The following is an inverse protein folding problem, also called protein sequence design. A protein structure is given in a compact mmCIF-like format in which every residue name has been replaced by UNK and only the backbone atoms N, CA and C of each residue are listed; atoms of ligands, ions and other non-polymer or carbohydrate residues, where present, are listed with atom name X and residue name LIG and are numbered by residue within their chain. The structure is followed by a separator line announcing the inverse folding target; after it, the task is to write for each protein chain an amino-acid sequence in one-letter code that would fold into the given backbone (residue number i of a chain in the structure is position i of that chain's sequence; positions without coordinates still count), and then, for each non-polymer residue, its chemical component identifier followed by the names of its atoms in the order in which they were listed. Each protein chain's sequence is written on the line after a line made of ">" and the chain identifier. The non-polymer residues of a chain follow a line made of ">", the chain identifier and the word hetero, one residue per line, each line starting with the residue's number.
data_IF_539244424246
#
_entry.id   IF_539244424246
#
_cell.length_a   1.000
_cell.length_b   1.000
_cell.length_c   1.000
_cell.angle_alpha   90.00
_cell.angle_beta   90.00
_cell.angle_gamma   90.00
#
_symmetry.space_group_name_H-M   'P 1'
#
loop_
_entity.id
_entity.type
_entity.pdbx_description
1 polymer ?
#
# COMPACT_ATOMS: atom_id res chain seq x y z
N UNK A 1 1.19 14.24 0.98
CA UNK A 1 1.16 14.81 2.24
C UNK A 1 1.69 14.08 3.20
N UNK A 2 2.60 14.08 2.98
CA UNK A 2 3.47 13.18 3.66
C UNK A 2 4.64 13.65 3.02
N UNK A 3 6.08 12.87 3.81
CA UNK A 3 7.19 12.42 3.20
C UNK A 3 7.11 10.94 2.02
N UNK A 4 8.13 10.68 1.54
CA UNK A 4 7.91 9.35 0.71
C UNK A 4 8.38 8.69 1.68
N UNK A 5 7.67 7.21 2.57
CA UNK A 5 8.19 6.60 3.25
C UNK A 5 9.29 5.58 2.68
N UNK A 6 10.93 5.35 3.16
CA UNK A 6 11.53 4.58 1.82
C UNK A 6 11.48 2.94 1.90
N UNK A 7 11.44 2.40 0.96
CA UNK A 7 11.60 0.83 1.54
C UNK A 7 12.75 0.11 2.64
N UNK A 8 13.84 0.93 2.74
CA UNK A 8 14.57 0.71 3.91
C UNK A 8 14.00 0.85 5.48
N UNK A 9 12.46 1.78 5.34
CA UNK A 9 12.14 2.63 6.97
C UNK A 9 11.47 1.25 7.65
N UNK A 10 12.13 1.06 9.10
CA UNK A 10 11.59 0.27 9.67
C UNK A 10 10.29 0.85 10.50
N UNK A 11 10.09 2.05 10.44
CA UNK A 11 8.84 3.04 11.22
C UNK A 11 7.34 1.91 10.98
N UNK A 12 7.14 0.80 10.39
CA UNK A 12 6.22 -0.13 10.33
C UNK A 12 6.39 -1.64 10.67
N UNK A 13 7.57 -1.80 11.51
CA UNK A 13 8.25 -3.23 12.02
C UNK A 13 6.68 -3.44 12.85
N UNK A 14 6.25 -2.57 14.02
CA UNK A 14 5.60 -3.02 15.03
C UNK A 14 4.26 -3.71 14.14
N UNK A 15 3.58 -2.44 13.01
CA UNK A 15 2.33 -3.03 12.59
C UNK A 15 2.21 -4.55 11.64
N UNK A 16 3.71 -4.15 10.84
CA UNK A 16 4.02 -5.87 10.38
C UNK A 16 4.09 -7.09 11.63
N UNK A 17 4.69 -6.91 12.55
CA UNK A 17 4.67 -7.68 13.71
C UNK A 17 3.24 -8.18 14.10
N UNK A 18 2.31 -7.20 14.62
CA UNK A 18 0.70 -7.29 14.43
C UNK A 18 0.49 -7.87 13.56
N UNK A 19 0.14 -7.63 12.04
CA UNK A 19 -0.13 -8.31 10.77
C UNK A 19 0.03 -10.11 11.17
N UNK A 20 1.64 -10.30 11.37
CA UNK A 20 1.84 -11.42 11.96
C UNK A 20 1.23 -12.54 12.92
N UNK A 21 1.40 -11.71 13.86
CA UNK A 21 0.39 -12.07 15.36
C UNK A 21 -0.70 -12.14 14.95
N UNK A 22 -1.76 -11.69 13.84
CA UNK A 22 -2.97 -11.75 13.79
C UNK A 22 -3.28 -13.38 12.67
N UNK A 23 -2.38 -13.50 12.59
CA UNK A 23 -2.49 -14.83 11.60
C UNK A 23 -2.22 -14.52 10.27
N UNK A 24 -2.14 -13.61 9.70
CA UNK A 24 -2.21 -13.09 8.09
C UNK A 24 -0.90 -13.60 7.35
N UNK A 25 -0.19 -13.64 7.88
CA UNK A 25 1.20 -14.82 6.70
C UNK A 25 0.77 -15.36 5.70
N UNK A 26 -0.01 -17.00 5.84
CA UNK A 26 -0.04 -17.65 5.11
C UNK A 26 -0.99 -16.75 3.92
N UNK A 27 -1.98 -16.25 4.19
CA UNK A 27 -3.01 -15.83 3.09
C UNK A 27 -2.29 -14.35 2.64
N UNK A 28 -1.33 -13.56 2.62
CA UNK A 28 -0.58 -12.84 2.45
C UNK A 28 0.49 -13.25 1.39
N UNK A 29 1.41 -14.28 1.98
CA UNK A 29 2.19 -15.09 0.84
C UNK A 29 1.37 -15.87 0.04
N UNK A 30 0.37 -16.25 0.20
CA UNK A 30 -0.54 -17.00 -1.16
C UNK A 30 -0.64 -16.13 -2.16
N UNK A 31 -1.29 -14.61 -1.99
CA UNK A 31 -1.75 -13.93 -2.45
C UNK A 31 -0.51 -13.38 -3.52
N UNK A 32 0.46 -12.71 -2.61
CA UNK A 32 1.16 -11.43 -3.32
C UNK A 32 2.96 -12.66 -3.13
N UNK A 33 2.81 -13.50 -3.14
CA UNK A 33 4.33 -14.31 -2.82
C UNK A 33 5.41 -13.65 -1.87
N UNK A 34 4.77 -12.78 -1.44
CA UNK A 34 5.47 -11.92 -0.08
C UNK A 34 5.47 -12.12 1.36
N UNK A 35 6.46 -11.91 1.85
CA UNK A 35 6.30 -12.13 3.43
C UNK A 35 5.95 -10.87 4.06
N UNK A 36 5.22 -10.81 5.14
CA UNK A 36 5.33 -10.00 5.71
C UNK A 36 6.43 -9.06 6.57
N UNK A 37 6.38 -7.91 6.30
CA UNK A 37 7.27 -6.89 6.71
C UNK A 37 6.99 -5.59 6.38
N UNK A 38 8.30 -4.70 6.95
CA UNK A 38 8.16 -3.15 7.05
C UNK A 38 8.56 -2.86 5.45
N UNK A 39 9.59 -3.87 5.09
CA UNK A 39 9.62 -3.19 3.55
C UNK A 39 8.93 -2.96 2.62
N UNK A 40 7.96 -3.47 2.60
CA UNK A 40 6.79 -3.25 1.64
C UNK A 40 5.95 -1.78 1.91
N UNK A 41 4.90 -1.47 0.59
CA UNK A 41 4.22 -0.36 0.79
C UNK A 41 2.91 -0.65 1.79
N UNK A 42 2.38 -1.48 1.48
CA UNK A 42 1.01 -1.41 2.14
C UNK A 42 1.53 -1.06 3.90
N UNK A 43 2.11 -1.56 4.85
CA UNK A 43 1.84 -0.77 6.26
C UNK A 43 2.62 0.29 6.36
N UNK A 44 2.71 0.75 5.09
CA UNK A 44 3.36 2.56 4.82
C UNK A 44 2.41 3.12 4.67
N UNK A 45 1.20 2.23 4.09
CA UNK A 45 0.09 3.03 3.22
C UNK A 45 -0.79 3.28 4.86
N UNK A 46 -1.17 1.84 5.28
CA UNK A 46 -1.91 2.20 6.51
C UNK A 46 -1.16 3.13 7.64
N UNK A 47 -0.10 2.95 7.86
CA UNK A 47 0.69 4.39 8.86
C UNK A 47 0.51 6.03 8.61
N UNK A 48 0.06 6.11 7.23
CA UNK A 48 0.36 7.48 7.05
C UNK A 48 -1.40 7.94 7.11
N UNK A 49 -2.41 6.95 6.94
CA UNK A 49 -3.53 7.13 7.24
C UNK A 49 -3.75 6.87 8.52
N UNK A 50 -3.05 6.19 9.42
CA UNK A 50 -3.28 6.63 10.84
C UNK A 50 -2.57 7.24 11.82
N UNK A 51 -1.45 8.00 11.33
CA UNK A 51 -0.75 8.86 11.85
C UNK A 51 -0.98 10.43 11.03
N UNK A 52 -1.06 10.63 9.47
CA UNK A 52 -1.73 11.88 9.59
C UNK A 52 -2.97 12.68 10.07
N UNK A 53 -2.78 13.34 10.69
CA UNK A 53 -3.63 14.34 10.58
C UNK A 53 -4.70 14.36 9.35
N UNK A 54 -6.42 13.91 9.62
CA UNK A 54 -7.11 14.33 8.13
C UNK A 54 -6.74 13.50 7.11
N UNK A 55 -5.92 12.06 7.15
CA UNK A 55 -6.10 11.56 6.20
C UNK A 55 -6.16 10.77 5.78
N UNK A 56 -6.97 9.95 6.51
CA UNK A 56 -8.01 8.66 7.15
C UNK A 56 -9.38 9.51 5.91
N UNK A 57 -10.00 10.39 6.72
CA UNK A 57 -10.94 11.38 5.68
C UNK A 57 -10.83 11.47 4.22
N UNK A 58 -10.03 12.27 4.12
CA UNK A 58 -9.45 12.35 2.38
C UNK A 58 -9.27 11.41 1.52
N UNK A 59 -8.92 10.03 2.56
CA UNK A 59 -8.79 9.14 1.50
C UNK A 59 -9.99 8.17 1.41
N UNK A 60 -10.90 8.32 2.11
CA UNK A 60 -11.88 7.58 2.22
C UNK A 60 -13.41 8.50 1.40
N UNK A 61 -12.89 9.83 1.36
CA UNK A 61 -13.63 10.63 0.48
C UNK A 61 -12.57 10.67 -0.88
N UNK A 62 -11.76 10.03 -1.36
CA UNK A 62 -11.23 10.16 -2.40
C UNK A 62 -10.20 11.22 -3.22
N UNK A 63 -9.90 11.66 -2.15
CA UNK A 63 -9.16 13.05 -1.84
C UNK A 63 -7.80 12.50 -1.98
N UNK A 64 -7.47 11.40 -2.01
CA UNK A 64 -5.66 11.01 -1.84
C UNK A 64 -5.67 9.90 -2.68
N UNK A 65 -4.55 10.20 -3.42
CA UNK A 65 -4.08 8.93 -4.33
C UNK A 65 -3.07 8.36 -3.55
N UNK A 66 -2.62 7.19 -3.78
CA UNK A 66 -1.30 6.31 -3.45
C UNK A 66 -0.24 6.02 -4.93
N UNK A 67 0.75 6.03 -4.68
CA UNK A 67 1.28 5.35 -5.32
C UNK A 67 2.81 4.96 -5.40
N UNK A 68 3.71 4.11 -5.59
CA UNK A 68 5.03 4.37 -6.03
C UNK A 68 5.56 4.87 -6.69
N UNK A 69 6.77 5.25 -6.69
CA UNK A 69 7.66 6.31 -7.36
C UNK A 69 7.49 6.55 -8.80
N UNK A 70 7.45 4.99 -9.53
CA UNK A 70 6.57 4.87 -11.24
C UNK A 70 5.48 5.72 -11.08
N UNK A 71 4.81 5.75 -10.07
CA UNK A 71 3.13 6.36 -9.94
C UNK A 71 3.50 7.57 -10.22
N UNK A 72 4.24 8.17 -8.96
CA UNK A 72 4.51 9.60 -8.57
C UNK A 72 4.44 10.26 -9.76
N UNK A 73 6.18 9.71 -10.20
CA UNK A 73 6.67 10.73 -11.08
C UNK A 73 5.29 10.72 -12.84
N UNK A 74 5.12 9.35 -13.29
CA UNK A 74 3.99 9.06 -14.01
C UNK A 74 2.99 10.79 -14.09
N UNK A 75 2.32 10.49 -12.94
CA UNK A 75 1.31 11.47 -12.44
C UNK A 75 1.95 12.96 -12.38
N UNK A 76 3.01 13.56 -12.16
CA UNK A 76 4.26 14.58 -12.20
C UNK A 76 3.97 15.01 -13.79
N UNK A 77 4.27 13.96 -14.57
CA UNK A 77 5.13 13.90 -15.80
C UNK A 77 3.93 14.26 -16.54
N UNK A 78 2.87 13.85 -16.51
CA UNK A 78 1.47 14.36 -17.21
C UNK A 78 0.47 15.18 -16.31
N UNK A 79 1.08 16.01 -15.37
CA UNK A 79 0.39 17.29 -15.43
C UNK A 79 -1.40 16.67 -14.20
N UNK A 80 -1.10 15.03 -13.88
CA UNK A 80 -2.12 14.93 -12.97
C UNK A 80 -3.12 14.02 -13.97
N UNK A 81 -2.96 13.69 -15.10
CA UNK A 81 -3.79 12.85 -15.93
C UNK A 81 -3.74 11.49 -16.66
N UNK A 82 -2.91 11.07 -15.75
CA UNK A 82 -2.45 9.12 -15.68
C UNK A 82 -2.26 8.72 -14.36
N UNK A 83 -2.74 8.45 -13.64
CA UNK A 83 -2.20 7.69 -12.25
C UNK A 83 -2.09 6.08 -12.83
N UNK A 84 -1.37 5.87 -12.75
CA UNK A 84 -0.71 4.43 -13.20
C UNK A 84 0.08 3.71 -12.77
N UNK A 85 0.51 2.09 -12.62
CA UNK A 85 1.78 1.55 -12.03
C UNK A 85 1.46 0.28 -13.20
N UNK A 86 3.32 -0.15 -13.34
CA UNK A 86 2.83 -1.60 -13.70
C UNK A 86 2.84 -3.04 -12.55
N UNK A 87 2.89 -4.12 -13.23
CA UNK A 87 2.52 -5.42 -12.74
C UNK A 87 3.79 -5.66 -11.47
N UNK A 88 5.50 -5.20 -12.20
CA UNK A 88 6.54 -5.44 -11.41
C UNK A 88 6.41 -4.35 -10.35
N UNK A 89 6.11 -3.00 -10.35
CA UNK A 89 5.60 -2.28 -8.87
C UNK A 89 4.43 -2.86 -8.21
N UNK A 90 3.31 -2.49 -9.19
CA UNK A 90 2.18 -3.34 -8.27
C UNK A 90 2.59 -4.55 -7.50
N UNK A 91 3.10 -5.85 -7.80
CA UNK A 91 3.84 -6.62 -6.74
C UNK A 91 4.37 -6.81 -5.66
N UNK A 92 5.19 -5.10 -5.06
CA UNK A 92 6.15 -4.60 -4.25
C UNK A 92 5.16 -4.25 -3.47
N UNK A 93 3.79 -4.01 -3.76
CA UNK A 93 3.12 -3.05 -2.55
C UNK A 93 2.29 -4.45 -1.21
N UNK A 94 2.42 -5.43 -1.65
CA UNK A 94 1.92 -6.14 -0.60
C UNK A 94 -0.12 -6.08 -0.83
N UNK A 95 -0.30 -5.39 -1.55
CA UNK A 95 -1.48 -5.14 -1.88
C UNK A 95 -2.20 -5.91 -2.92
N UNK A 96 -1.37 -5.97 -4.03
CA UNK A 96 -1.62 -7.05 -5.52
C UNK A 96 -1.43 -8.09 -5.38
N UNK A 97 -2.83 -8.97 -6.13
CA UNK A 97 -2.44 -10.44 -5.59
C UNK A 97 -2.21 -10.68 -7.50
N UNK A 98 -1.12 -11.39 -7.36
CA UNK A 98 0.21 -11.85 -8.51
C UNK A 98 -0.48 -12.95 -9.23
N UNK A 99 -2.04 -13.76 -9.04
CA UNK A 99 -2.09 -14.56 -9.71
C UNK A 99 -3.64 -14.44 -10.51
N UNK A 100 -4.23 -13.27 -9.64
CA UNK A 100 -5.53 -12.64 -10.38
C UNK A 100 -5.56 -11.18 -11.20
N UNK A 101 -3.52 -10.88 -10.97
CA UNK A 101 -3.60 -9.66 -11.47
C UNK A 101 -4.31 -8.28 -11.34
N UNK A 102 -4.81 -7.87 -10.04
CA UNK A 102 -5.25 -7.37 -9.62
C UNK A 102 -5.58 -7.00 -8.14
N UNK A 103 -5.35 -5.53 -7.49
CA UNK A 103 -5.64 -6.05 -6.39
C UNK A 103 -6.52 -6.39 -5.02
N UNK A 104 -6.22 -7.13 -3.90
CA UNK A 104 -6.39 -7.62 -3.15
C UNK A 104 -7.49 -7.73 -2.65
N UNK A 105 -8.69 -7.92 -2.58
CA UNK A 105 -9.86 -6.52 -1.51
C UNK A 105 -9.63 -7.69 0.15
N UNK A 106 -9.43 -8.29 -0.02
CA UNK A 106 -9.21 -9.09 1.35
C UNK A 106 -7.89 -8.55 2.01
N UNK A 107 -6.61 -8.04 1.56
CA UNK A 107 -5.78 -7.32 1.95
C UNK A 107 -5.76 -6.22 2.50
N UNK A 108 -6.72 -5.37 1.36
CA UNK A 108 -7.35 -3.78 1.31
C UNK A 108 -7.79 -4.03 2.60
N UNK A 109 -8.58 -4.61 2.79
CA UNK A 109 -10.07 -4.84 4.31
C UNK A 109 -9.28 -4.64 5.36
N UNK A 110 -8.42 -5.81 5.29
CA UNK A 110 -7.67 -5.93 6.68
C UNK A 110 -6.62 -4.75 6.79
N UNK A 111 -5.95 -4.12 6.07
CA UNK A 111 -5.10 -2.94 6.28
C UNK A 111 -5.96 -1.75 6.30
N UNK A 112 -7.70 -1.94 6.20
CA UNK A 112 -8.38 -0.63 6.36
C UNK A 112 -7.64 0.29 4.98
N UNK A 113 -7.42 -0.10 3.66
CA UNK A 113 -7.26 1.29 2.73
C UNK A 113 -8.10 0.92 1.65
N UNK A 114 -8.66 1.68 1.56
CA UNK A 114 -9.57 2.43 0.13
C UNK A 114 -9.58 2.04 -1.19
N UNK A 115 -9.79 1.18 -1.87
CA UNK A 115 -9.38 0.95 -3.11
C UNK A 115 -9.76 1.86 -4.00
N UNK A 116 -10.16 3.14 -3.99
CA UNK A 116 -10.23 4.72 -4.53
C UNK A 116 -8.80 4.85 -4.57
N UNK A 117 -8.09 4.56 -4.05
CA UNK A 117 -6.98 5.06 -3.72
C UNK A 117 -5.54 4.75 -4.60
#
# INVERSE_FOLDING_TARGET
>A
IYHAIVWQSKQTADLADQLKRDGYNDMIHEKTGLIIDSYFSATKIKWILDNVEGARQKADNGDLLFGTIDTWVLWKLTGGKVHATDYTNASRTMLFNIHTLKWDQDILKVLNIPESM
#
